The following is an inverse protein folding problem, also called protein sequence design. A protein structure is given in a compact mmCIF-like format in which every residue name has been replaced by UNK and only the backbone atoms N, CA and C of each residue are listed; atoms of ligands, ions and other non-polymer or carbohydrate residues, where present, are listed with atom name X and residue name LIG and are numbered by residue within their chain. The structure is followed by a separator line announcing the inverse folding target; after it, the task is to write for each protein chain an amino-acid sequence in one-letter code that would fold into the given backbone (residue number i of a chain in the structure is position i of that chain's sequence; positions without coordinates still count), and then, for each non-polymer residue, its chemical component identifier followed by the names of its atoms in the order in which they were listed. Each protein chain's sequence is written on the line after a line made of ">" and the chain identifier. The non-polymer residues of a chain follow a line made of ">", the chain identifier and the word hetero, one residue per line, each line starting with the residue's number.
data_IF_844228800210
#
_entry.id   IF_844228800210
#
_cell.length_a   1.000
_cell.length_b   1.000
_cell.length_c   1.000
_cell.angle_alpha   90.00
_cell.angle_beta   90.00
_cell.angle_gamma   90.00
#
_symmetry.space_group_name_H-M   'P 1'
#
loop_
_entity.id
_entity.type
_entity.pdbx_description
1 polymer ?
#
# COMPACT_ATOMS: atom_id res chain seq x y z
N UNK A 1 15.91 27.83 -18.00
CA UNK A 1 15.43 27.67 -19.43
C UNK A 1 14.34 26.55 -19.48
N UNK A 2 12.97 26.74 -19.68
CA UNK A 2 12.45 25.25 -19.82
C UNK A 2 13.22 24.40 -20.84
N UNK A 3 13.23 23.51 -21.21
CA UNK A 3 13.17 22.34 -22.46
C UNK A 3 11.94 22.16 -22.53
N UNK A 4 10.97 23.23 -23.19
CA UNK A 4 9.46 22.75 -23.54
C UNK A 4 9.91 22.20 -25.25
N UNK A 5 9.29 21.62 -25.89
CA UNK A 5 9.25 21.68 -27.59
C UNK A 5 7.45 21.87 -27.67
N UNK A 6 7.89 23.16 -28.42
CA UNK A 6 6.17 23.51 -28.68
C UNK A 6 6.50 22.55 -30.12
N UNK A 7 5.12 21.56 -30.27
CA UNK A 7 4.67 20.55 -30.76
C UNK A 7 3.82 21.28 -32.09
N UNK A 8 4.68 22.09 -32.98
CA UNK A 8 3.66 22.94 -33.94
C UNK A 8 2.17 23.17 -33.76
N UNK A 9 1.17 23.27 -35.09
CA UNK A 9 0.29 24.07 -34.98
C UNK A 9 -1.45 23.41 -34.20
N UNK A 10 -0.61 22.30 -32.75
CA UNK A 10 -1.36 21.57 -32.15
C UNK A 10 -1.62 22.43 -30.37
N UNK A 11 -1.26 23.42 -30.56
CA UNK A 11 -1.73 24.51 -29.29
C UNK A 11 -1.32 24.11 -27.91
N UNK A 12 -0.44 22.63 -27.41
CA UNK A 12 -0.07 22.40 -26.84
C UNK A 12 1.75 22.19 -26.53
N UNK A 13 2.37 22.14 -25.36
CA UNK A 13 4.02 21.75 -25.37
C UNK A 13 4.03 20.84 -24.97
N UNK A 14 5.04 19.97 -24.68
CA UNK A 14 5.49 18.96 -23.92
C UNK A 14 6.29 19.28 -23.33
N UNK A 15 6.58 18.60 -21.83
CA UNK A 15 7.81 18.93 -20.93
C UNK A 15 8.27 17.65 -21.31
N UNK A 16 10.07 17.99 -21.65
CA UNK A 16 10.47 17.11 -22.69
C UNK A 16 11.18 16.06 -21.19
N UNK A 17 11.65 16.62 -19.83
CA UNK A 17 12.35 15.91 -19.20
C UNK A 17 10.96 14.75 -18.53
N UNK A 18 9.55 15.13 -18.48
CA UNK A 18 8.47 14.26 -18.23
C UNK A 18 8.27 13.24 -19.38
N UNK A 19 8.78 13.42 -20.74
CA UNK A 19 8.75 12.48 -22.23
C UNK A 19 9.66 10.95 -21.47
N UNK A 20 8.99 10.12 -21.48
CA UNK A 20 10.01 8.59 -21.08
C UNK A 20 9.00 8.22 -22.30
N UNK A 21 10.27 6.96 -22.58
CA UNK A 21 9.78 5.68 -23.40
C UNK A 21 10.91 4.56 -22.98
N UNK A 22 10.82 2.87 -23.00
CA UNK A 22 10.97 1.77 -23.08
C UNK A 22 11.92 1.58 -23.71
N UNK A 23 12.30 1.49 -25.19
CA UNK A 23 13.16 1.82 -26.65
C UNK A 23 13.58 3.08 -26.89
N UNK A 24 15.01 2.76 -27.63
CA UNK A 24 15.30 3.99 -28.21
C UNK A 24 14.59 4.75 -29.27
N UNK A 25 14.55 6.07 -28.75
CA UNK A 25 13.57 6.73 -29.83
C UNK A 25 14.77 8.45 -29.90
N UNK A 26 14.64 9.05 -31.19
CA UNK A 26 15.76 9.85 -31.33
C UNK A 26 14.02 10.64 -31.99
N UNK A 27 14.05 11.97 -31.62
CA UNK A 27 13.37 13.18 -32.00
C UNK A 27 14.34 14.00 -32.70
N UNK A 28 13.40 14.06 -34.19
CA UNK A 28 13.92 15.06 -35.11
C UNK A 28 13.45 16.24 -34.57
N UNK A 29 13.43 17.57 -34.53
CA UNK A 29 13.11 18.67 -34.14
C UNK A 29 13.58 19.91 -35.18
N UNK A 30 12.80 20.48 -36.45
CA UNK A 30 13.54 21.93 -37.12
C UNK A 30 12.92 22.64 -36.27
N UNK A 31 13.91 23.44 -36.04
CA UNK A 31 13.90 25.10 -35.20
C UNK A 31 12.89 25.53 -36.28
N UNK A 32 11.86 26.29 -35.98
CA UNK A 32 10.27 26.61 -36.29
C UNK A 32 10.93 28.00 -37.45
N UNK A 33 10.01 27.90 -38.78
CA UNK A 33 9.81 28.45 -39.65
C UNK A 33 11.26 28.17 -40.68
N UNK A 34 12.37 27.25 -40.64
CA UNK A 34 13.12 26.88 -41.60
C UNK A 34 13.11 26.61 -43.03
N UNK A 35 13.17 27.22 -43.73
CA UNK A 35 13.35 26.55 -45.27
C UNK A 35 14.97 25.65 -45.43
N UNK A 36 14.33 25.44 -47.10
CA UNK A 36 15.11 23.97 -47.40
C UNK A 36 16.59 24.03 -46.97
N UNK A 37 17.52 23.16 -46.48
CA UNK A 37 18.64 23.02 -45.85
C UNK A 37 18.87 23.18 -44.41
N UNK A 38 18.18 24.10 -43.33
CA UNK A 38 18.52 24.22 -42.24
C UNK A 38 18.60 22.20 -41.37
N UNK A 39 19.58 22.33 -40.14
CA UNK A 39 20.42 21.29 -39.84
C UNK A 39 19.00 20.68 -38.69
N UNK A 40 18.69 19.06 -38.91
CA UNK A 40 17.51 18.59 -37.69
C UNK A 40 18.21 18.45 -36.62
N UNK A 41 17.23 19.07 -35.56
CA UNK A 41 18.20 18.53 -34.24
C UNK A 41 17.61 17.60 -34.22
N UNK A 42 18.61 16.13 -33.67
CA UNK A 42 18.46 15.21 -33.00
C UNK A 42 18.89 15.01 -32.06
N UNK A 43 17.66 14.27 -30.80
CA UNK A 43 17.42 14.80 -29.40
C UNK A 43 17.18 13.41 -29.04
N UNK A 44 17.70 12.61 -28.22
CA UNK A 44 17.68 11.27 -27.79
C UNK A 44 17.00 11.44 -26.77
N UNK A 45 15.44 10.70 -27.22
CA UNK A 45 14.28 10.48 -25.53
C UNK A 45 14.96 10.02 -24.49
N UNK A 46 14.53 10.48 -23.38
CA UNK A 46 15.31 9.77 -21.93
C UNK A 46 14.58 8.24 -22.19
N UNK A 47 15.34 7.39 -21.99
CA UNK A 47 14.63 5.51 -21.30
C UNK A 47 14.01 5.97 -19.81
N UNK A 48 13.14 4.97 -19.53
CA UNK A 48 12.93 4.27 -18.00
C UNK A 48 14.09 3.94 -17.70
N UNK A 49 14.17 4.52 -16.61
CA UNK A 49 15.83 3.27 -15.69
C UNK A 49 15.06 1.99 -15.55
N UNK A 50 15.41 1.01 -15.98
CA UNK A 50 14.87 -0.50 -15.91
C UNK A 50 13.31 -0.48 -16.56
N UNK A 51 12.71 -1.59 -16.11
CA UNK A 51 11.21 -1.67 -17.09
C UNK A 51 10.15 -1.27 -15.86
N UNK A 52 9.86 -0.56 -15.27
CA UNK A 52 8.96 0.22 -14.59
C UNK A 52 9.06 1.62 -15.25
N UNK A 53 8.16 1.74 -15.87
CA UNK A 53 7.54 3.13 -16.61
C UNK A 53 6.41 3.73 -15.28
N UNK A 54 6.35 5.14 -15.07
CA UNK A 54 5.93 5.56 -14.05
C UNK A 54 4.69 6.66 -14.39
N UNK A 55 3.59 6.34 -14.20
CA UNK A 55 2.20 7.44 -14.57
C UNK A 55 1.53 7.58 -13.94
N UNK A 56 0.80 8.56 -14.07
CA UNK A 56 -0.34 9.23 -12.71
C UNK A 56 -0.71 8.22 -11.18
N UNK A 57 0.47 8.55 -10.67
CA UNK A 57 1.16 7.51 -9.42
C UNK A 57 1.20 6.09 -9.61
N UNK A 58 0.69 5.31 -10.51
CA UNK A 58 1.49 3.86 -10.42
C UNK A 58 2.47 3.96 -11.28
N UNK A 59 2.69 2.44 -11.63
CA UNK A 59 4.44 2.18 -12.59
C UNK A 59 4.07 0.60 -13.49
N UNK A 60 4.35 1.11 -14.42
CA UNK A 60 4.04 -0.47 -15.37
C UNK A 60 5.16 -1.22 -15.75
N UNK A 61 5.47 -2.43 -15.07
CA UNK A 61 6.13 -3.36 -15.66
C UNK A 61 6.18 -3.35 -17.05
N UNK A 62 7.02 -2.78 -17.99
CA UNK A 62 6.63 -2.88 -19.37
C UNK A 62 6.89 -4.17 -20.18
N UNK A 63 7.32 -5.57 -19.49
CA UNK A 63 7.45 -6.80 -19.86
C UNK A 63 6.34 -7.51 -19.33
N UNK A 64 6.12 -6.97 -18.11
CA UNK A 64 4.79 -8.34 -17.59
C UNK A 64 3.12 -7.23 -17.93
N UNK A 65 3.64 -6.46 -17.71
CA UNK A 65 2.11 -5.26 -17.89
C UNK A 65 1.87 -5.47 -17.08
N UNK A 66 2.27 -5.91 -15.59
CA UNK A 66 2.05 -5.52 -14.02
C UNK A 66 1.84 -4.08 -13.45
N UNK A 67 0.92 -3.76 -12.68
CA UNK A 67 0.70 -2.43 -12.19
C UNK A 67 1.05 -2.52 -10.68
N UNK A 68 1.89 -1.46 -10.79
CA UNK A 68 2.30 -1.06 -8.78
C UNK A 68 1.88 0.06 -8.57
N UNK A 69 2.29 0.36 -7.94
CA UNK A 69 1.62 1.63 -6.80
C UNK A 69 3.36 2.66 -7.06
N UNK A 70 3.55 3.97 -7.62
CA UNK A 70 4.62 4.65 -7.37
C UNK A 70 4.82 5.57 -6.00
N UNK A 71 5.80 5.23 -5.23
CA UNK A 71 5.84 5.58 -4.21
C UNK A 71 7.23 6.85 -4.19
N UNK A 72 7.60 6.54 -5.26
CA UNK A 72 9.28 7.57 -5.85
C UNK A 72 8.72 8.76 -4.79
N UNK A 73 7.43 9.43 -4.95
CA UNK A 73 7.05 11.20 -4.02
C UNK A 73 7.95 10.95 -2.59
N UNK A 74 7.93 10.04 -1.83
CA UNK A 74 7.83 9.54 -0.55
C UNK A 74 9.15 10.10 0.14
N UNK A 75 10.37 9.60 -1.21
CA UNK A 75 11.69 9.69 -0.73
C UNK A 75 12.42 11.54 -0.91
N UNK A 76 10.95 12.44 -1.59
CA UNK A 76 11.60 13.59 -1.97
C UNK A 76 10.67 14.57 -0.65
N UNK A 77 9.68 14.31 -0.18
CA UNK A 77 8.72 15.45 0.57
C UNK A 77 8.70 14.72 1.99
N UNK A 78 9.08 13.66 2.34
CA UNK A 78 8.96 12.88 3.32
C UNK A 78 7.13 11.90 3.30
N UNK A 79 7.12 11.37 4.71
CA UNK A 79 6.06 10.64 4.87
C UNK A 79 4.64 11.65 5.20
N UNK A 80 4.99 12.95 5.58
CA UNK A 80 4.30 13.86 6.90
C UNK A 80 3.44 14.18 6.04
N UNK A 81 2.16 13.89 6.26
CA UNK A 81 1.24 14.50 6.24
C UNK A 81 0.70 15.92 6.84
N UNK A 82 0.04 17.10 6.73
CA UNK A 82 -0.59 17.86 7.46
C UNK A 82 -1.73 17.75 8.20
N UNK A 83 -1.61 16.89 9.87
CA UNK A 83 -2.61 16.58 10.33
C UNK A 83 -3.16 17.69 10.75
N UNK A 84 -4.67 18.24 10.51
CA UNK A 84 -5.47 18.90 10.79
C UNK A 84 -6.22 18.24 11.91
N UNK A 85 -5.82 19.03 13.52
CA UNK A 85 -6.02 18.21 14.44
C UNK A 85 -7.09 18.85 15.45
N UNK A 86 -8.02 18.55 15.41
CA UNK A 86 -8.46 19.10 17.04
C UNK A 86 -7.71 18.42 18.36
N UNK A 87 -7.29 19.33 19.14
CA UNK A 87 -6.30 19.16 19.89
C UNK A 87 -6.52 18.22 21.06
N UNK A 88 -7.69 18.31 21.09
CA UNK A 88 -8.44 17.57 22.38
C UNK A 88 -8.68 16.01 22.40
N UNK A 89 -9.03 15.46 21.02
CA UNK A 89 -8.71 13.93 20.41
C UNK A 89 -7.80 13.48 19.61
N UNK A 90 -6.82 14.06 19.39
CA UNK A 90 -5.53 13.97 18.56
C UNK A 90 -5.37 12.38 18.23
N UNK A 91 -5.15 11.32 19.05
CA UNK A 91 -4.65 10.57 19.04
C UNK A 91 -6.16 9.45 18.73
N UNK A 92 -7.59 9.88 18.65
CA UNK A 92 -8.28 9.19 18.13
C UNK A 92 -8.64 9.62 16.95
N UNK A 93 -8.46 10.95 16.70
CA UNK A 93 -8.46 11.45 14.94
C UNK A 93 -7.69 10.62 14.32
N UNK A 94 -6.36 10.49 14.85
CA UNK A 94 -5.58 9.79 13.88
C UNK A 94 -5.79 8.26 13.58
N UNK A 95 -6.63 7.49 15.11
CA UNK A 95 -7.07 6.37 14.27
C UNK A 95 -7.85 6.04 13.44
N UNK A 96 -8.83 7.29 13.27
CA UNK A 96 -9.90 7.52 12.20
C UNK A 96 -8.86 7.68 10.97
N UNK A 97 -7.92 8.42 11.07
CA UNK A 97 -7.24 8.99 9.87
C UNK A 97 -6.34 7.47 9.08
N UNK A 98 -5.57 6.75 9.82
CA UNK A 98 -5.32 5.33 9.44
C UNK A 98 -5.86 4.85 8.36
N UNK A 99 -7.34 4.76 8.90
CA UNK A 99 -8.17 4.35 7.82
C UNK A 99 -8.32 4.29 6.55
N UNK A 100 -8.39 5.89 6.22
CA UNK A 100 -8.27 7.00 5.52
C UNK A 100 -6.71 7.03 4.32
N UNK A 101 -5.84 6.71 5.00
CA UNK A 101 -4.45 6.71 4.50
C UNK A 101 -4.64 5.63 3.35
N UNK A 102 -5.52 4.42 3.54
CA UNK A 102 -5.46 3.27 3.13
C UNK A 102 -6.85 3.18 1.74
N UNK A 103 -7.26 4.34 1.49
CA UNK A 103 -8.65 4.48 0.27
C UNK A 103 -7.74 5.19 -0.76
N UNK A 104 -6.97 6.26 -1.01
CA UNK A 104 -5.83 6.66 -2.05
C UNK A 104 -4.89 5.66 -2.82
N UNK A 105 -4.89 4.26 -2.22
CA UNK A 105 -3.97 3.26 -2.56
C UNK A 105 -4.57 1.99 -2.60
N UNK A 106 -5.87 2.07 -2.90
CA UNK A 106 -6.45 0.94 -2.41
C UNK A 106 -7.11 0.58 -4.09
N UNK A 107 -6.51 0.44 -5.24
CA UNK A 107 -7.62 0.64 -6.45
C UNK A 107 -7.45 -0.24 -6.93
N UNK A 108 -8.74 -0.96 -7.61
CA UNK A 108 -8.92 -2.21 -8.59
C UNK A 108 -7.68 -2.60 -9.36
N UNK A 109 -7.35 -1.06 -9.89
CA UNK A 109 -6.16 -1.72 -10.94
C UNK A 109 -4.74 -2.86 -10.53
N UNK A 110 -4.38 -2.39 -9.07
CA UNK A 110 -3.12 -3.23 -8.41
C UNK A 110 -4.09 -4.56 -7.77
N UNK A 111 -5.32 -4.62 -7.50
CA UNK A 111 -5.79 -5.37 -6.53
C UNK A 111 -6.25 -6.54 -7.49
N UNK A 112 -6.44 -6.93 -9.12
CA UNK A 112 -6.97 -7.17 -10.06
C UNK A 112 -5.94 -8.88 -10.55
N UNK A 113 -5.76 -9.30 -10.08
CA UNK A 113 -5.23 -11.01 -10.04
C UNK A 113 -5.59 -11.87 -11.17
N UNK A 114 -5.47 -11.99 -11.98
CA UNK A 114 -5.88 -13.08 -13.10
C UNK A 114 -4.68 -13.91 -14.22
N UNK A 115 -4.30 -15.16 -13.91
CA UNK A 115 -3.58 -15.80 -15.08
C UNK A 115 -4.08 -15.80 -16.50
N UNK A 116 -4.95 -15.66 -16.92
CA UNK A 116 -5.46 -15.41 -18.27
C UNK A 116 -5.96 -13.85 -18.73
N UNK A 117 -6.63 -13.06 -17.44
CA UNK A 117 -7.57 -11.78 -18.08
C UNK A 117 -7.48 -11.15 -16.64
N UNK A 118 -6.28 -11.38 -15.97
CA UNK A 118 -6.40 -10.33 -15.29
C UNK A 118 -4.95 -9.55 -15.32
N UNK A 119 -4.55 -8.61 -14.16
CA UNK A 119 -3.92 -7.33 -14.80
C UNK A 119 -1.99 -7.77 -13.94
N UNK A 120 -2.32 -8.42 -12.61
CA UNK A 120 -1.23 -9.00 -12.31
C UNK A 120 -1.47 -10.14 -11.56
N UNK A 121 0.14 -10.81 -11.18
CA UNK A 121 0.37 -11.96 -10.90
C UNK A 121 -0.40 -11.76 -9.29
N UNK A 122 -0.58 -13.03 -8.58
CA UNK A 122 -0.74 -12.91 -7.04
C UNK A 122 0.35 -12.33 -5.93
N UNK A 123 1.73 -12.37 -7.22
CA UNK A 123 2.91 -11.83 -5.78
C UNK A 123 2.85 -10.22 -5.97
N UNK A 124 2.55 -9.28 -7.33
CA UNK A 124 2.37 -8.12 -7.45
C UNK A 124 1.39 -7.58 -6.43
N UNK A 125 -0.06 -8.37 -6.73
CA UNK A 125 -1.06 -8.02 -5.67
C UNK A 125 -0.53 -8.43 -4.07
N UNK A 126 -0.39 -9.17 -3.91
CA UNK A 126 0.22 -9.12 -2.30
C UNK A 126 1.02 -8.28 -2.12
N UNK A 127 1.99 -7.99 -3.08
CA UNK A 127 3.16 -6.43 -2.76
C UNK A 127 2.32 -5.33 -2.92
N UNK A 128 0.96 -5.41 -3.66
CA UNK A 128 0.97 -3.59 -3.69
C UNK A 128 -0.03 -3.61 -2.35
N UNK A 129 -0.45 -4.70 -1.78
CA UNK A 129 -0.98 -4.28 -0.50
C UNK A 129 -0.20 -4.19 1.02
N UNK A 130 1.11 -4.82 0.40
CA UNK A 130 2.28 -4.78 1.65
C UNK A 130 2.70 -3.55 1.72
N UNK A 131 3.17 -2.70 0.39
CA UNK A 131 3.30 -1.62 0.29
C UNK A 131 2.47 -0.31 0.59
N UNK A 132 0.93 -0.58 0.10
CA UNK A 132 0.06 0.26 0.85
C UNK A 132 -0.13 -0.02 2.37
N UNK A 133 0.24 -0.85 3.00
CA UNK A 133 0.95 -0.85 4.60
C UNK A 133 1.44 0.14 5.10
N UNK A 134 2.93 -0.46 4.58
CA UNK A 134 3.71 0.35 4.63
C UNK A 134 3.61 1.51 4.54
N UNK A 135 3.36 2.22 3.81
CA UNK A 135 2.67 3.73 3.69
C UNK A 135 1.82 4.12 5.10
N UNK A 136 0.99 3.75 4.86
CA UNK A 136 -0.27 3.73 6.62
C UNK A 136 0.52 3.49 7.64
N UNK A 137 1.65 2.69 7.60
CA UNK A 137 1.93 2.54 8.65
C UNK A 137 2.76 3.54 9.10
N UNK A 138 3.98 4.14 8.18
CA UNK A 138 4.87 4.97 8.01
C UNK A 138 4.27 6.32 7.87
N UNK A 139 2.80 6.49 8.00
CA UNK A 139 1.99 8.24 8.11
C UNK A 139 1.40 7.84 9.84
N UNK A 140 1.36 6.64 10.11
CA UNK A 140 0.61 6.51 11.18
C UNK A 140 2.06 7.00 12.45
N UNK A 141 2.98 6.42 12.10
CA UNK A 141 4.11 6.76 12.94
C UNK A 141 5.01 8.57 13.18
N UNK A 142 4.77 8.83 12.22
CA UNK A 142 5.38 9.74 11.42
C UNK A 142 4.22 11.12 12.17
N UNK A 143 3.05 10.90 11.42
CA UNK A 143 2.02 11.34 12.85
C UNK A 143 2.05 11.33 14.07
N UNK A 144 2.07 10.10 14.88
CA UNK A 144 1.98 9.75 16.19
C UNK A 144 3.25 10.73 16.90
N UNK A 145 4.19 11.22 16.23
CA UNK A 145 5.31 12.04 16.78
C UNK A 145 4.75 13.36 16.62
N UNK A 146 3.66 13.66 16.35
CA UNK A 146 3.22 14.84 16.58
C UNK A 146 2.02 14.96 17.55
N UNK A 147 2.02 14.04 18.37
CA UNK A 147 1.05 14.17 18.92
C UNK A 147 1.45 14.53 20.42
N UNK A 148 0.31 15.14 21.20
CA UNK A 148 0.65 15.92 22.71
C UNK A 148 1.12 14.75 23.49
N UNK A 149 1.25 14.32 23.44
CA UNK A 149 1.58 13.19 24.07
C UNK A 149 2.54 11.75 23.86
N UNK A 150 2.72 12.05 22.22
CA UNK A 150 3.83 11.43 21.09
C UNK A 150 3.06 10.07 21.67
N UNK A 151 3.72 9.40 20.75
CA UNK A 151 3.68 7.59 20.68
C UNK A 151 3.79 7.13 22.17
N UNK A 152 4.30 7.27 23.61
CA UNK A 152 4.56 6.48 24.57
C UNK A 152 3.23 6.74 25.14
N UNK A 153 2.16 7.61 25.20
CA UNK A 153 1.25 8.03 25.96
C UNK A 153 0.27 7.42 25.06
N UNK A 154 0.02 7.19 24.00
CA UNK A 154 -1.07 7.03 23.14
C UNK A 154 -0.43 5.37 22.30
N UNK A 155 0.03 4.53 23.24
CA UNK A 155 0.86 3.52 22.41
C UNK A 155 -0.53 2.51 22.32
N UNK A 156 -1.05 2.02 23.47
CA UNK A 156 -2.41 1.08 23.36
C UNK A 156 -3.39 1.20 22.29
N UNK A 157 -3.27 3.01 21.71
CA UNK A 157 -4.22 3.18 20.82
C UNK A 157 -4.09 3.03 19.58
N UNK A 158 -2.47 3.38 19.35
CA UNK A 158 -1.93 3.12 18.05
C UNK A 158 -1.86 1.64 18.34
N UNK A 159 -1.60 0.87 18.89
CA UNK A 159 -1.68 -0.85 18.52
C UNK A 159 -2.82 -0.92 18.19
N UNK A 160 -3.98 -0.79 18.77
CA UNK A 160 -5.27 -1.04 18.50
C UNK A 160 -5.66 -0.70 17.15
N UNK A 161 -5.29 0.60 16.97
CA UNK A 161 -5.38 1.46 15.52
C UNK A 161 -4.62 0.47 14.17
N UNK A 162 -3.79 0.10 14.71
CA UNK A 162 -2.75 -0.41 13.66
C UNK A 162 -4.09 -2.02 13.48
N UNK A 163 -4.08 -2.56 14.21
CA UNK A 163 -5.27 -4.03 14.23
C UNK A 163 -6.34 -3.86 13.87
N UNK A 164 -7.30 -2.67 14.32
CA UNK A 164 -8.52 -2.01 13.32
C UNK A 164 -8.56 -1.60 11.89
N UNK A 165 -7.28 -0.96 12.00
CA UNK A 165 -7.10 -0.47 9.79
C UNK A 165 -6.59 -1.70 8.98
N UNK A 166 -5.95 -2.98 9.84
CA UNK A 166 -5.17 -3.82 8.76
C UNK A 166 -6.99 -5.04 8.75
N UNK A 167 -7.42 -4.73 9.50
CA UNK A 167 -9.21 -5.64 9.47
C UNK A 167 -9.75 -4.63 8.31
N UNK A 168 -9.28 -3.01 8.66
CA UNK A 168 -10.54 -2.47 7.62
C UNK A 168 -10.01 -2.85 6.27
N UNK A 169 -8.58 -2.66 6.41
CA UNK A 169 -7.97 -2.92 4.18
C UNK A 169 -8.26 -3.94 4.04
N UNK A 170 -8.76 -5.28 4.76
CA UNK A 170 -9.03 -6.39 3.88
C UNK A 170 -10.68 -5.92 3.25
N UNK A 171 -11.39 -5.27 4.44
CA UNK A 171 -12.99 -4.89 3.61
C UNK A 171 -13.21 -3.76 2.66
N UNK A 172 -11.83 -2.90 2.69
CA UNK A 172 -11.70 -2.01 1.95
C UNK A 172 -11.66 -2.17 0.30
N UNK A 173 -10.42 -3.51 0.27
CA UNK A 173 -10.10 -4.07 -0.98
C UNK A 173 -11.20 -4.90 -1.15
N UNK A 174 -12.23 -6.13 -0.29
CA UNK A 174 -13.43 -6.31 -1.35
C UNK A 174 -14.22 -5.25 -1.60
N UNK A 175 -14.60 -4.18 -1.00
CA UNK A 175 -15.38 -3.14 -1.68
C UNK A 175 -14.58 -2.43 -3.06
N UNK A 176 -13.50 -2.68 -3.63
CA UNK A 176 -12.61 -2.18 -4.66
C UNK A 176 -12.82 -3.15 -6.21
N UNK A 177 -12.71 -4.57 -4.97
CA UNK A 177 -12.92 -5.47 -5.80
C UNK A 177 -14.24 -5.67 -6.39
N UNK A 178 -15.33 -6.04 -5.86
CA UNK A 178 -16.45 -5.85 -6.09
C UNK A 178 -17.72 -5.44 -6.63
N UNK A 179 -17.29 -4.35 -6.75
CA UNK A 179 -18.12 -3.36 -7.67
C UNK A 179 -18.43 -3.85 -8.83
N UNK A 180 -19.85 -4.47 -8.30
CA UNK A 180 -20.75 -5.50 -9.33
C UNK A 180 -21.35 -3.83 -9.86
N UNK A 181 -21.89 -2.67 -9.27
CA UNK A 181 -22.43 -2.04 -9.39
C UNK A 181 -21.58 -0.81 -9.15
N UNK A 182 -21.52 -0.07 -10.84
CA UNK A 182 -20.73 1.13 -11.18
C UNK A 182 -21.77 1.97 -11.31
N UNK A 183 -21.79 3.02 -10.13
CA UNK A 183 -22.20 4.37 -10.19
C UNK A 183 -21.55 5.49 -10.63
N UNK A 184 -20.59 4.96 -11.84
CA UNK A 184 -19.98 5.62 -13.15
C UNK A 184 -19.82 4.83 -14.54
N UNK A 185 -21.21 4.65 -15.00
CA UNK A 185 -21.08 4.75 -16.51
C UNK A 185 -19.85 3.98 -17.44
N UNK A 186 -18.70 3.21 -17.12
CA UNK A 186 -18.60 2.50 -17.74
C UNK A 186 -19.12 0.78 -17.85
N UNK A 187 -19.03 1.06 -19.26
CA UNK A 187 -19.63 -0.58 -19.69
C UNK A 187 -19.19 -2.33 -19.05
N UNK A 188 -20.66 -2.38 -18.83
CA UNK A 188 -21.03 -3.75 -18.70
C UNK A 188 -19.49 -4.94 -19.21
N UNK A 189 -19.23 -5.51 -17.89
CA UNK A 189 -18.25 -7.03 -17.63
C UNK A 189 -17.09 -6.90 -17.10
N UNK A 190 -16.07 -5.73 -16.81
CA UNK A 190 -15.15 -5.90 -16.82
C UNK A 190 -14.63 -5.87 -14.98
N UNK A 191 -14.50 -6.84 -14.42
CA UNK A 191 -15.13 -7.97 -13.01
C UNK A 191 -13.12 -7.86 -12.61
N UNK A 192 -12.97 -6.99 -11.48
CA UNK A 192 -11.49 -6.76 -10.86
C UNK A 192 -12.07 -8.32 -9.77
N UNK A 193 -11.13 -9.00 -10.08
CA UNK A 193 -10.43 -10.55 -9.62
C UNK A 193 -9.86 -10.89 -8.81
N UNK A 194 -9.80 -10.40 -6.98
CA UNK A 194 -9.29 -10.48 -6.50
C UNK A 194 -9.45 -11.82 -5.36
N UNK A 195 -8.29 -12.40 -5.19
CA UNK A 195 -8.36 -13.93 -4.81
C UNK A 195 -7.79 -13.41 -3.48
N UNK A 196 -7.76 -12.57 -2.72
CA UNK A 196 -6.76 -12.40 -1.37
C UNK A 196 -7.53 -12.70 -0.23
N UNK A 197 -7.34 -13.03 0.60
CA UNK A 197 -7.72 -13.80 2.28
C UNK A 197 -7.28 -12.78 2.96
N UNK A 198 -8.84 -12.70 3.88
CA UNK A 198 -8.36 -11.83 5.52
C UNK A 198 -7.22 -12.18 6.12
N UNK A 199 -6.91 -13.51 5.94
CA UNK A 199 -5.59 -13.69 6.65
C UNK A 199 -4.07 -13.21 6.43
N UNK A 200 -4.29 -13.42 4.69
CA UNK A 200 -3.01 -12.78 4.44
C UNK A 200 -2.72 -11.16 4.31
N UNK A 201 -3.93 -10.36 4.15
CA UNK A 201 -3.89 -8.80 4.08
C UNK A 201 -3.83 -8.65 5.92
N UNK A 202 -4.62 -9.81 6.75
CA UNK A 202 -4.24 -9.28 8.28
C UNK A 202 -2.70 -9.68 8.91
N UNK A 203 -1.86 -10.59 8.39
CA UNK A 203 -0.80 -10.85 8.69
C UNK A 203 0.42 -9.52 7.46
N UNK A 204 0.06 -8.96 7.01
CA UNK A 204 0.66 -8.18 5.71
C UNK A 204 0.45 -7.08 6.67
N UNK A 205 -0.52 -7.16 6.90
CA UNK A 205 -0.66 -5.60 7.91
C UNK A 205 0.01 -5.93 8.93
N UNK A 206 -0.03 -6.24 10.12
CA UNK A 206 0.27 -6.92 11.09
C UNK A 206 1.86 -6.81 11.41
N UNK A 207 2.65 -7.12 10.08
CA UNK A 207 4.19 -7.31 9.35
C UNK A 207 4.41 -5.98 9.30
N UNK A 208 4.21 -5.01 8.30
CA UNK A 208 4.04 -3.67 8.19
C UNK A 208 4.24 -3.00 8.86
N UNK A 209 3.25 -3.08 10.01
CA UNK A 209 3.09 -2.10 11.51
C UNK A 209 4.23 -2.40 12.77
N UNK A 210 4.64 -3.67 12.32
CA UNK A 210 5.82 -4.10 13.08
C UNK A 210 6.90 -3.85 12.46
N UNK A 211 7.57 -3.62 11.12
CA UNK A 211 8.58 -3.09 10.80
C UNK A 211 8.78 -1.67 10.93
N UNK A 212 8.18 -0.87 10.55
CA UNK A 212 7.74 0.33 10.96
C UNK A 212 7.52 0.87 12.14
N UNK A 213 6.98 0.37 13.17
CA UNK A 213 7.18 0.61 14.57
C UNK A 213 8.70 0.52 14.88
N UNK A 214 9.29 -0.63 15.06
CA UNK A 214 10.39 -1.56 15.06
C UNK A 214 11.46 -0.32 14.28
N UNK A 215 11.19 0.04 13.30
CA UNK A 215 12.45 1.52 13.14
C UNK A 215 12.22 2.63 13.90
N UNK A 216 10.98 3.20 14.22
CA UNK A 216 10.61 4.08 14.68
C UNK A 216 10.95 3.89 15.80
N UNK A 217 11.21 2.90 16.89
CA UNK A 217 11.43 2.90 18.21
C UNK A 217 12.90 3.43 18.46
N UNK A 218 14.02 3.38 17.55
CA UNK A 218 14.93 3.95 17.25
C UNK A 218 14.92 5.71 17.56
N UNK A 219 13.82 6.29 17.30
CA UNK A 219 13.58 7.32 16.93
C UNK A 219 12.68 8.06 18.61
N UNK A 220 11.54 7.03 19.10
CA UNK A 220 10.69 7.29 20.16
C UNK A 220 10.92 6.32 20.56
N UNK A 221 10.98 5.82 21.66
CA UNK A 221 10.95 4.79 22.50
C UNK A 221 9.48 4.00 23.14
N UNK A 222 8.63 4.95 22.55
CA UNK A 222 6.98 4.67 22.91
C UNK A 222 7.11 3.45 21.42
N UNK A 223 7.59 3.57 20.27
CA UNK A 223 7.24 2.59 19.55
C UNK A 223 7.47 1.31 20.02
N UNK A 224 8.31 0.89 20.48
CA UNK A 224 8.59 -0.08 21.01
C UNK A 224 7.45 -1.01 21.81
N UNK A 225 6.71 -0.31 22.32
CA UNK A 225 5.74 -0.70 22.92
C UNK A 225 4.56 -1.01 21.86
N UNK A 226 4.22 -0.35 20.85
CA UNK A 226 3.54 -0.51 20.18
C UNK A 226 4.01 -1.22 18.82
N UNK A 227 5.43 -1.86 18.85
CA UNK A 227 5.48 -3.11 18.14
C UNK A 227 5.28 -4.19 19.24
N UNK A 228 6.01 -4.18 20.34
CA UNK A 228 5.34 -5.99 21.05
C UNK A 228 3.94 -6.15 21.06
N UNK A 229 3.03 -5.16 20.91
CA UNK A 229 1.51 -5.38 20.82
C UNK A 229 1.17 -5.63 19.44
N UNK A 230 1.59 -5.33 18.36
CA UNK A 230 1.50 -5.75 17.06
C UNK A 230 2.25 -6.92 16.59
N UNK A 231 3.35 -7.19 17.55
CA UNK A 231 4.31 -8.94 16.99
C UNK A 231 3.28 -9.69 17.69
N UNK A 232 2.93 -9.62 18.99
CA UNK A 232 1.95 -10.49 19.92
C UNK A 232 0.88 -10.81 18.99
N UNK A 233 -0.42 -9.81 18.28
CA UNK A 233 -1.30 -10.18 17.65
C UNK A 233 -1.14 -10.95 16.27
N UNK A 234 0.20 -10.81 15.84
CA UNK A 234 1.25 -11.27 14.70
C UNK A 234 1.19 -12.73 14.90
N UNK A 235 1.75 -13.29 16.23
CA UNK A 235 2.08 -14.47 16.56
C UNK A 235 0.52 -15.27 17.02
N UNK A 236 -0.45 -14.32 17.27
CA UNK A 236 -1.43 -15.17 17.37
C UNK A 236 -2.47 -15.42 16.45
N UNK A 237 -2.43 -14.90 15.16
CA UNK A 237 -2.94 -14.82 13.99
C UNK A 237 -2.13 -16.17 13.30
N UNK A 238 -0.90 -16.28 13.75
CA UNK A 238 -0.08 -17.30 13.42
C UNK A 238 -0.66 -18.66 13.69
N UNK A 239 -0.73 -18.72 15.27
CA UNK A 239 -1.01 -19.89 15.72
C UNK A 239 -2.60 -20.03 16.04
N UNK A 240 -3.96 -19.36 15.15
CA UNK A 240 -5.37 -19.50 15.39
C UNK A 240 -5.77 -20.54 14.46
N UNK A 241 -6.11 -21.80 15.20
CA UNK A 241 -6.59 -22.79 14.34
C UNK A 241 -8.21 -22.67 14.27
N UNK A 242 -8.83 -21.27 13.24
CA UNK A 242 -9.75 -21.29 12.61
C UNK A 242 -10.64 -20.69 12.75
N UNK A 243 -10.68 -19.61 14.63
CA UNK A 243 -11.19 -18.69 15.48
C UNK A 243 -10.40 -17.52 14.47
N UNK A 244 -10.97 -16.87 13.54
CA UNK A 244 -10.51 -16.04 12.27
C UNK A 244 -10.31 -14.29 13.55
N UNK A 245 -9.61 -13.36 13.05
CA UNK A 245 -9.21 -11.51 13.18
C UNK A 245 -10.50 -11.32 14.22
N UNK A 246 -12.12 -11.34 13.70
CA UNK A 246 -13.21 -11.43 14.17
C UNK A 246 -13.23 -12.06 15.49
N UNK A 247 -12.60 -12.83 16.21
CA UNK A 247 -12.61 -12.99 17.84
C UNK A 247 -11.71 -12.23 18.69
N UNK A 248 -10.85 -11.71 17.77
CA UNK A 248 -9.69 -10.79 18.36
C UNK A 248 -10.27 -9.82 18.52
N UNK A 249 -11.01 -8.87 17.36
CA UNK A 249 -11.68 -7.68 17.18
C UNK A 249 -13.04 -7.51 17.87
N UNK A 250 -13.41 -8.51 18.40
CA UNK A 250 -14.60 -8.74 19.17
C UNK A 250 -13.99 -8.39 21.16
N UNK A 251 -12.67 -9.29 20.96
CA UNK A 251 -12.10 -9.28 21.99
C UNK A 251 -11.61 -8.04 22.55
N UNK A 252 -11.45 -7.34 21.44
CA UNK A 252 -10.69 -5.47 21.71
C UNK A 252 -11.86 -4.74 21.97
N UNK A 253 -12.64 -4.94 21.13
CA UNK A 253 -14.62 -4.07 21.18
C UNK A 253 -14.85 -4.61 22.84
N UNK A 254 -15.46 -5.82 22.89
CA UNK A 254 -15.13 -5.99 24.59
C UNK A 254 -14.75 -5.59 25.37
N UNK A 255 -13.42 -5.28 25.44
CA UNK A 255 -12.01 -4.91 26.30
C UNK A 255 -11.87 -3.32 26.42
N UNK A 256 -13.37 -3.19 25.81
CA UNK A 256 -13.63 -1.21 25.99
C UNK A 256 -15.26 -1.26 26.77
N UNK A 257 -15.87 -2.68 26.89
CA UNK A 257 -17.29 -2.60 27.11
C UNK A 257 -17.22 -3.65 27.78
N UNK A 258 -16.69 -3.41 29.21
CA UNK A 258 -17.03 -3.55 30.74
C UNK A 258 -16.78 -5.14 30.83
N UNK A 259 -16.12 -5.66 31.99
CA UNK A 259 -16.05 -7.02 32.68
C UNK A 259 -17.43 -7.04 32.62
N UNK A 260 -18.44 -8.47 32.02
CA UNK A 260 -18.96 -9.13 32.13
C UNK A 260 -19.31 -10.57 31.14
N UNK A 261 -19.38 -11.59 31.41
CA UNK A 261 -19.80 -12.71 31.37
C UNK A 261 -19.12 -13.34 30.33
N UNK A 262 -18.75 -15.32 30.27
CA UNK A 262 -18.43 -15.17 29.73
C UNK A 262 -19.16 -16.73 29.01
N UNK A 263 -18.94 -17.52 28.33
CA UNK A 263 -19.36 -19.00 27.59
C UNK A 263 -19.89 -18.78 25.88
N UNK A 264 -19.58 -19.43 25.46
CA UNK A 264 -19.35 -21.28 25.03
C UNK A 264 -19.19 -21.61 23.86
N UNK A 265 -18.51 -22.50 23.49
CA UNK A 265 -18.05 -23.87 23.41
C UNK A 265 -17.69 -23.79 21.64
N UNK A 266 -16.84 -24.30 21.50
CA UNK A 266 -16.38 -24.72 19.64
C UNK A 266 -16.67 -25.88 19.01
N UNK A 267 -17.44 -26.34 18.00
CA UNK A 267 -17.59 -27.42 17.71
C UNK A 267 -16.53 -28.08 16.54
N UNK A 268 -15.54 -29.18 16.74
CA UNK A 268 -14.13 -29.10 15.78
C UNK A 268 -14.44 -30.13 14.75
N UNK A 269 -13.87 -29.74 13.34
CA UNK A 269 -14.12 -30.80 12.49
C UNK A 269 -12.45 -30.79 12.20
N UNK A 270 -12.08 -32.12 12.03
CA UNK A 270 -10.59 -32.46 11.87
C UNK A 270 -10.13 -32.06 10.32
N UNK A 271 -9.16 -30.76 10.02
CA UNK A 271 -8.38 -31.05 8.82
C UNK A 271 -6.71 -30.48 8.53
N UNK A 272 -6.38 -31.92 7.78
CA UNK A 272 -4.93 -31.85 8.06
C UNK A 272 -4.44 -31.21 6.74
N UNK A 273 -5.68 -31.52 5.60
CA UNK A 273 -4.76 -30.53 4.76
C UNK A 273 -5.05 -28.98 4.24
N UNK A 274 -5.57 -28.40 5.50
CA UNK A 274 -5.63 -27.22 6.18
C UNK A 274 -3.90 -26.83 6.22
N UNK A 275 -3.69 -27.43 7.46
CA UNK A 275 -1.88 -27.10 7.62
C UNK A 275 -0.80 -27.21 6.28
N UNK A 276 -0.87 -27.99 5.32
CA UNK A 276 -0.15 -28.16 4.67
C UNK A 276 0.01 -26.86 3.57
N UNK A 277 -1.87 -26.54 3.43
CA UNK A 277 -2.06 -25.01 2.36
C UNK A 277 -1.55 -23.93 3.27
N UNK A 278 -1.69 -23.87 4.75
CA UNK A 278 -0.98 -22.83 5.49
C UNK A 278 0.67 -22.32 5.61
N UNK A 279 1.06 -23.64 5.82
CA UNK A 279 2.44 -23.54 5.48
C UNK A 279 3.12 -22.94 4.21
N UNK A 280 2.37 -23.35 2.92
CA UNK A 280 2.79 -22.99 1.97
C UNK A 280 2.55 -21.18 1.81
N UNK A 281 1.42 -20.97 2.15
CA UNK A 281 0.86 -19.44 2.57
C UNK A 281 1.92 -18.60 2.89
N UNK A 282 2.19 -18.82 4.27
CA UNK A 282 3.19 -18.43 4.88
C UNK A 282 4.42 -17.80 4.05
N UNK A 283 4.89 -18.97 2.96
CA UNK A 283 6.11 -18.96 2.63
C UNK A 283 5.86 -18.18 1.44
N UNK A 284 5.05 -17.88 0.59
CA UNK A 284 5.01 -16.64 -0.45
C UNK A 284 4.64 -15.64 0.50
N UNK A 285 3.85 -14.86 1.51
CA UNK A 285 4.12 -13.80 2.48
C UNK A 285 5.32 -13.36 2.73
N UNK A 286 6.10 -14.60 3.04
CA UNK A 286 7.54 -14.08 3.76
C UNK A 286 8.35 -14.09 2.29
N UNK A 287 8.65 -14.51 1.32
CA UNK A 287 9.10 -13.78 -0.13
C UNK A 287 8.61 -12.44 -0.38
N UNK A 288 7.47 -11.85 -0.53
CA UNK A 288 6.66 -10.85 -0.69
C UNK A 288 7.35 -9.36 0.21
N UNK A 289 7.05 -9.75 1.90
CA UNK A 289 8.13 -8.59 2.48
C UNK A 289 9.42 -8.66 2.15
N UNK A 290 10.07 -9.55 1.98
CA UNK A 290 11.69 -9.86 1.47
C UNK A 290 12.02 -9.13 -0.43
N UNK A 291 10.89 -9.21 -0.90
CA UNK A 291 11.22 -8.69 -2.09
C UNK A 291 12.26 -7.22 -1.67
N UNK A 292 13.00 -7.07 -2.94
CA UNK A 292 13.50 -5.90 -3.21
C UNK A 292 12.58 -4.48 -2.90
N UNK A 293 11.94 -4.50 -3.70
CA UNK A 293 10.62 -3.26 -3.97
C UNK A 293 10.33 -2.88 -2.31
N UNK A 294 10.10 -4.02 -1.47
CA UNK A 294 9.40 -3.70 -0.40
C UNK A 294 10.24 -3.64 0.77
N UNK A 295 11.46 -4.32 0.50
CA UNK A 295 12.87 -3.72 1.97
C UNK A 295 13.28 -2.07 1.40
N UNK A 296 13.08 -1.75 0.19
CA UNK A 296 13.65 -0.16 -0.15
C UNK A 296 12.59 0.69 0.01
N UNK A 297 11.31 0.27 0.19
CA UNK A 297 10.11 0.97 0.44
C UNK A 297 10.13 1.74 1.77
N UNK A 298 10.74 0.05 3.14
CA UNK A 298 10.60 -0.02 4.42
C UNK A 298 11.86 1.38 4.40
N UNK A 299 12.37 0.93 4.04
CA UNK A 299 14.25 1.96 3.85
C UNK A 299 13.63 3.16 3.88
N UNK A 300 12.57 3.26 2.90
CA UNK A 300 12.87 5.23 2.01
C UNK A 300 11.72 5.61 3.15
N UNK A 301 10.73 4.92 3.67
CA UNK A 301 10.05 5.24 5.05
C UNK A 301 10.27 5.35 5.98
N UNK A 302 11.29 5.00 6.17
CA UNK A 302 11.91 4.63 8.10
C UNK A 302 13.15 5.56 8.08
N UNK A 303 13.67 5.84 6.91
CA UNK A 303 14.77 6.88 7.19
C UNK A 303 14.52 8.11 7.66
#
# INVERSE_FOLDING_TARGET
>A
MHDEVKTGDWGFSVHQAKTLVNFDMVLESRKGGGGPGQPSVRRQVRRVEGDMFPWCGVRFDTRTCEVMANYSRYSKAGVAESLTVDSRRAGACLVGKMKRFLSPKCHALMLDEGEHLGINSRNTVLLNVYEMLLVCAAKTATSALRLPRGPAGNASLLSNGALETTAYAYSLIQNRSNRRNGSFGTSRGVRCVCKIHRSEVTWLGLHAFREVFGAFAMKDRGFARCKLDVERALRETAGSRGGGFEGFSRKIRKGKEGAAAAGCEEGATSDTQHGVRRGRAYGRLRRVVRSPDALSLLQTLTS
#
